data_IF_213378193684
#
_entry.id   IF_213378193684
#
_cell.length_a   1.000
_cell.length_b   1.000
_cell.length_c   1.000
_cell.angle_alpha   90.00
_cell.angle_beta   90.00
_cell.angle_gamma   90.00
#
_symmetry.space_group_name_H-M   'P 1'
#
loop_
_entity.id
_entity.type
_entity.pdbx_description
1 polymer ?
#
# COMPACT_ATOMS: atom_id res chain seq x y z
N UNK A 1 -15.69 -14.42 -35.03
CA UNK A 1 -14.36 -14.89 -34.89
C UNK A 1 -13.57 -14.62 -36.34
N UNK A 2 -12.03 -13.88 -36.01
CA UNK A 2 -11.05 -13.43 -37.07
C UNK A 2 -10.31 -14.51 -37.15
N UNK A 3 -9.75 -14.48 -38.30
CA UNK A 3 -8.55 -15.19 -38.63
C UNK A 3 -7.62 -15.42 -37.82
N UNK A 4 -6.69 -17.02 -37.65
CA UNK A 4 -6.23 -17.63 -36.59
C UNK A 4 -4.59 -17.00 -37.24
N UNK A 5 -4.27 -16.13 -36.29
CA UNK A 5 -2.64 -15.48 -36.54
C UNK A 5 -1.57 -16.95 -36.02
N UNK A 6 -0.55 -16.78 -36.85
CA UNK A 6 0.76 -17.48 -36.14
C UNK A 6 1.55 -16.71 -35.27
N UNK A 7 1.79 -17.21 -34.11
CA UNK A 7 2.70 -16.29 -33.31
C UNK A 7 4.04 -15.34 -34.06
N UNK A 8 4.66 -16.05 -35.03
CA UNK A 8 5.88 -15.77 -35.69
C UNK A 8 5.40 -14.67 -36.98
N UNK A 9 4.43 -15.06 -37.48
CA UNK A 9 3.25 -14.10 -38.61
C UNK A 9 2.90 -12.99 -37.44
N UNK A 10 2.42 -12.67 -36.52
CA UNK A 10 2.35 -11.44 -35.63
C UNK A 10 3.47 -10.92 -35.46
N UNK A 11 4.47 -11.66 -34.54
CA UNK A 11 5.73 -10.67 -34.75
C UNK A 11 6.76 -10.09 -36.14
N UNK A 12 6.23 -10.85 -36.98
CA UNK A 12 7.10 -10.29 -38.15
C UNK A 12 5.93 -9.02 -38.94
N UNK A 13 4.16 -8.97 -38.47
CA UNK A 13 3.63 -7.74 -39.05
C UNK A 13 3.94 -6.96 -37.49
N UNK A 14 4.50 -7.01 -36.63
CA UNK A 14 4.34 -6.32 -35.33
C UNK A 14 5.75 -5.21 -36.04
N UNK A 15 7.10 -6.40 -36.28
CA UNK A 15 8.11 -5.78 -36.66
C UNK A 15 8.21 -4.43 -38.11
N UNK A 16 7.16 -5.11 -38.89
CA UNK A 16 6.84 -4.03 -40.04
C UNK A 16 6.28 -3.21 -39.81
N UNK A 17 5.97 -2.48 -38.05
CA UNK A 17 5.18 -1.80 -38.03
C UNK A 17 3.67 -1.42 -37.74
N UNK A 18 3.09 -2.91 -38.11
CA UNK A 18 1.59 -2.93 -38.28
C UNK A 18 1.42 -2.83 -36.75
N UNK A 19 0.61 -2.14 -36.58
CA UNK A 19 -0.16 -2.20 -35.12
C UNK A 19 -1.76 -2.45 -34.59
N UNK A 20 -2.26 -2.68 -35.77
CA UNK A 20 -4.10 -3.17 -35.64
C UNK A 20 -4.05 -4.90 -36.11
N UNK A 21 -4.56 -5.25 -34.94
CA UNK A 21 -4.50 -6.62 -34.55
C UNK A 21 -5.74 -7.26 -34.33
N UNK A 22 -6.88 -6.19 -34.66
CA UNK A 22 -8.23 -6.10 -34.34
C UNK A 22 -8.90 -7.83 -34.49
N UNK A 23 -9.74 -8.07 -33.61
CA UNK A 23 -10.73 -9.48 -33.81
C UNK A 23 -10.14 -10.67 -34.39
N UNK A 24 -8.09 -10.90 -33.72
CA UNK A 24 -7.65 -11.63 -34.39
C UNK A 24 -7.50 -12.90 -33.50
N UNK A 25 -7.60 -14.24 -33.95
CA UNK A 25 -7.56 -15.20 -32.95
C UNK A 25 -6.25 -15.56 -32.44
N UNK A 26 -5.57 -15.52 -31.71
CA UNK A 26 -4.69 -15.96 -30.43
C UNK A 26 -4.70 -16.78 -29.50
N UNK A 27 -5.73 -17.32 -29.62
CA UNK A 27 -5.84 -18.40 -28.20
C UNK A 27 -4.99 -19.47 -27.98
N UNK A 28 -4.54 -19.89 -26.88
CA UNK A 28 -3.57 -20.69 -26.90
C UNK A 28 -2.26 -20.53 -27.39
N UNK A 29 -2.02 -19.68 -27.90
CA UNK A 29 -0.94 -18.71 -28.28
C UNK A 29 0.28 -18.71 -27.68
N UNK A 30 1.62 -19.45 -27.44
CA UNK A 30 2.70 -18.79 -26.59
C UNK A 30 3.14 -17.20 -27.05
N UNK A 31 2.90 -16.56 -26.23
CA UNK A 31 3.30 -15.07 -26.43
C UNK A 31 4.12 -14.51 -25.30
N UNK A 32 4.52 -15.29 -24.57
CA UNK A 32 5.63 -15.03 -23.46
C UNK A 32 6.68 -13.84 -23.74
N UNK A 33 6.85 -12.86 -22.89
CA UNK A 33 8.10 -11.91 -23.32
C UNK A 33 8.06 -10.95 -24.75
N UNK A 34 6.79 -11.49 -25.22
CA UNK A 34 6.21 -10.46 -26.65
C UNK A 34 6.11 -9.12 -26.60
N UNK A 35 6.84 -8.04 -27.14
CA UNK A 35 6.94 -6.55 -27.31
C UNK A 35 5.07 -6.53 -28.14
N UNK A 36 4.08 -5.87 -27.34
CA UNK A 36 2.89 -5.20 -28.02
C UNK A 36 2.62 -4.24 -27.72
N UNK A 37 3.45 -3.46 -27.27
CA UNK A 37 2.96 -2.10 -27.17
C UNK A 37 2.72 -1.30 -27.73
N UNK A 38 1.37 -0.26 -27.65
CA UNK A 38 0.36 -0.10 -28.76
C UNK A 38 -0.34 -0.74 -29.40
N UNK A 39 0.08 -2.38 -29.20
CA UNK A 39 -0.85 -2.69 -30.84
C UNK A 39 -2.31 -2.35 -30.16
N UNK A 40 -3.89 -2.99 -31.08
CA UNK A 40 -4.58 -2.71 -31.15
C UNK A 40 -5.11 -4.18 -31.28
N UNK A 41 -5.67 -4.57 -30.32
CA UNK A 41 -6.04 -5.87 -30.08
C UNK A 41 -7.55 -6.18 -29.83
N UNK A 42 -8.66 -4.99 -30.21
CA UNK A 42 -9.45 -4.55 -30.11
C UNK A 42 -10.44 -5.55 -30.26
N UNK A 43 -11.34 -6.65 -29.65
CA UNK A 43 -12.29 -7.64 -29.68
C UNK A 43 -11.49 -9.10 -29.75
N UNK A 44 -10.11 -9.10 -29.91
CA UNK A 44 -8.99 -10.03 -30.46
C UNK A 44 -9.40 -11.16 -29.05
N UNK A 45 -9.28 -12.76 -29.88
CA UNK A 45 -9.71 -13.99 -28.84
C UNK A 45 -8.01 -14.15 -28.36
N UNK A 46 -7.90 -14.16 -27.40
CA UNK A 46 -6.75 -14.39 -26.37
C UNK A 46 -6.93 -15.25 -25.53
N UNK A 47 -8.00 -16.37 -25.43
CA UNK A 47 -8.41 -17.42 -24.08
C UNK A 47 -6.80 -18.03 -24.23
N UNK A 48 -6.55 -18.89 -23.23
CA UNK A 48 -5.58 -19.39 -22.54
C UNK A 48 -4.39 -18.96 -23.33
N UNK A 49 -4.33 -18.15 -23.87
CA UNK A 49 -2.69 -17.43 -24.13
C UNK A 49 -1.78 -17.55 -23.39
N UNK A 50 -0.63 -17.54 -23.22
CA UNK A 50 0.72 -17.37 -22.75
C UNK A 50 1.42 -16.02 -22.56
N UNK A 51 0.98 -15.34 -21.98
CA UNK A 51 1.36 -13.96 -22.12
C UNK A 51 2.39 -13.11 -20.85
N UNK A 52 2.70 -14.28 -20.43
CA UNK A 52 3.69 -14.19 -19.24
C UNK A 52 4.76 -13.09 -19.51
N UNK A 53 5.22 -11.93 -19.03
CA UNK A 53 6.54 -10.86 -18.95
C UNK A 53 5.79 -10.50 -20.51
N UNK A 54 5.15 -10.32 -20.92
CA UNK A 54 4.63 -9.90 -22.04
C UNK A 54 4.55 -8.30 -21.83
N UNK A 55 4.68 -7.38 -22.90
CA UNK A 55 5.01 -5.88 -22.89
C UNK A 55 3.58 -5.64 -23.70
N UNK A 56 2.48 -4.96 -22.69
CA UNK A 56 1.13 -5.22 -23.24
C UNK A 56 1.19 -3.31 -23.07
N UNK A 57 2.07 -2.11 -22.36
CA UNK A 57 1.98 -1.11 -22.13
C UNK A 57 1.34 -0.52 -23.13
N UNK A 58 -0.12 0.34 -23.04
CA UNK A 58 -0.76 1.19 -23.94
C UNK A 58 -1.77 0.30 -25.04
N UNK A 59 -1.72 -0.72 -24.63
CA UNK A 59 -2.49 -1.73 -25.81
C UNK A 59 -3.56 -1.67 -25.71
N UNK A 60 -4.74 -1.43 -27.09
CA UNK A 60 -5.86 -1.74 -26.90
C UNK A 60 -6.49 -2.63 -26.63
N UNK A 61 -7.08 -3.13 -25.52
CA UNK A 61 -7.85 -4.20 -25.63
C UNK A 61 -9.34 -4.71 -25.21
N UNK A 62 -9.83 -3.32 -25.55
CA UNK A 62 -11.95 -3.54 -25.42
C UNK A 62 -12.19 -4.34 -26.47
N UNK A 63 -13.13 -5.51 -25.65
CA UNK A 63 -13.92 -6.49 -25.49
C UNK A 63 -12.96 -7.78 -26.00
N UNK A 64 -11.48 -7.77 -25.82
CA UNK A 64 -11.14 -8.65 -26.31
C UNK A 64 -11.10 -10.15 -24.64
N UNK A 65 -10.96 -11.36 -25.29
CA UNK A 65 -11.13 -12.27 -24.56
C UNK A 65 -10.29 -13.51 -24.13
N UNK A 66 -9.51 -12.89 -22.67
CA UNK A 66 -8.53 -12.97 -22.16
C UNK A 66 -8.68 -14.22 -20.90
N UNK A 67 -10.06 -15.19 -21.17
CA UNK A 67 -9.81 -16.09 -20.55
C UNK A 67 -9.15 -16.83 -20.06
N UNK A 68 -8.61 -17.32 -18.88
CA UNK A 68 -7.56 -18.26 -18.27
C UNK A 68 -6.33 -17.58 -19.07
N UNK A 69 -6.42 -16.78 -19.62
CA UNK A 69 -4.78 -16.09 -19.99
C UNK A 69 -3.94 -16.11 -19.07
N UNK A 70 -2.40 -16.03 -19.28
CA UNK A 70 -1.54 -16.30 -18.17
C UNK A 70 -0.90 -14.82 -18.64
N UNK A 71 -1.30 -13.94 -17.86
CA UNK A 71 -0.49 -12.48 -17.61
C UNK A 71 0.39 -12.49 -16.07
N UNK A 72 0.73 -13.72 -15.92
CA UNK A 72 1.66 -13.01 -15.02
C UNK A 72 3.41 -12.13 -15.09
N UNK A 73 3.35 -11.16 -14.46
CA UNK A 73 4.37 -10.35 -14.74
C UNK A 73 4.58 -10.01 -15.99
N UNK A 74 3.40 -9.76 -16.16
CA UNK A 74 3.07 -9.01 -17.57
C UNK A 74 2.98 -7.15 -17.59
N UNK A 75 3.46 -6.57 -18.65
CA UNK A 75 3.09 -5.01 -18.21
C UNK A 75 1.91 -4.31 -18.60
N UNK A 76 1.10 -3.91 -18.21
CA UNK A 76 -0.02 -3.55 -18.62
C UNK A 76 -0.55 -2.04 -18.64
N UNK A 77 0.86 -1.23 -17.90
CA UNK A 77 0.21 -0.05 -17.77
C UNK A 77 -0.25 0.95 -18.95
N UNK A 78 -1.31 1.52 -18.27
CA UNK A 78 -1.68 2.58 -19.31
C UNK A 78 -3.05 1.86 -20.29
N UNK A 79 -3.08 0.36 -20.37
CA UNK A 79 -3.45 -0.40 -21.23
C UNK A 79 -5.20 -0.29 -20.82
N UNK A 80 -5.97 -0.28 -22.71
CA UNK A 80 -7.56 -0.43 -22.25
C UNK A 80 -7.86 -1.21 -22.04
N UNK A 81 -8.39 -1.83 -21.12
CA UNK A 81 -9.08 -3.29 -21.34
C UNK A 81 -10.37 -2.85 -20.74
N UNK A 82 -11.11 -1.80 -21.43
CA UNK A 82 -12.85 -1.99 -20.78
C UNK A 82 -13.60 -2.98 -21.76
N UNK A 83 -15.02 -3.38 -20.86
CA UNK A 83 -15.16 -4.76 -20.54
C UNK A 83 -14.13 -5.84 -21.35
N UNK A 84 -13.39 -6.06 -21.40
CA UNK A 84 -12.59 -7.05 -21.23
C UNK A 84 -12.69 -8.15 -20.46
N UNK A 85 -12.61 -9.76 -20.86
CA UNK A 85 -13.16 -10.54 -20.09
C UNK A 85 -11.77 -11.80 -19.92
N UNK A 86 -11.48 -11.00 -18.49
CA UNK A 86 -10.49 -11.97 -17.75
C UNK A 86 -10.58 -13.03 -17.08
N UNK A 87 -11.75 -13.21 -17.23
CA UNK A 87 -12.40 -14.32 -16.45
C UNK A 87 -11.53 -15.20 -16.17
N UNK A 88 -10.78 -16.07 -14.79
CA UNK A 88 -9.81 -17.01 -14.44
C UNK A 88 -8.55 -16.58 -14.76
N UNK A 89 -8.35 -15.59 -15.33
CA UNK A 89 -6.89 -15.01 -15.82
C UNK A 89 -5.80 -15.48 -14.64
N UNK A 90 -4.30 -15.51 -15.01
CA UNK A 90 -3.57 -14.98 -13.93
C UNK A 90 -3.01 -13.62 -14.47
N UNK A 91 -2.83 -13.07 -13.50
CA UNK A 91 -1.92 -11.47 -13.61
C UNK A 91 -1.22 -11.44 -12.51
N UNK A 92 -0.63 -12.40 -11.55
CA UNK A 92 0.32 -12.39 -10.52
C UNK A 92 1.46 -11.47 -10.98
N UNK A 93 1.97 -10.76 -9.98
CA UNK A 93 3.24 -9.20 -10.28
C UNK A 93 2.75 -8.76 -11.49
N UNK A 94 1.86 -8.47 -12.24
CA UNK A 94 1.23 -7.84 -13.12
C UNK A 94 1.50 -6.06 -12.90
N UNK A 95 1.87 -5.41 -13.90
CA UNK A 95 2.23 -3.96 -13.97
C UNK A 95 0.73 -3.42 -14.63
N UNK A 96 -0.61 -3.08 -13.84
CA UNK A 96 -1.87 -3.05 -14.35
C UNK A 96 -2.08 -1.17 -13.97
N UNK A 97 -0.67 -0.12 -13.62
CA UNK A 97 -0.88 1.44 -13.31
C UNK A 97 -1.80 1.97 -14.51
N UNK A 98 -2.73 2.56 -14.00
CA UNK A 98 -3.44 3.53 -14.74
C UNK A 98 -4.30 2.73 -15.50
N UNK A 99 -3.99 1.69 -15.77
CA UNK A 99 -5.31 0.90 -16.63
C UNK A 99 -6.19 0.99 -16.70
N UNK A 100 -7.18 0.69 -17.41
CA UNK A 100 -8.47 1.16 -17.56
C UNK A 100 -9.24 -0.26 -17.95
N UNK A 101 -9.75 -0.64 -16.61
CA UNK A 101 -10.83 -1.94 -16.94
C UNK A 101 -11.94 -1.69 -16.69
N UNK A 102 -12.39 -0.48 -17.03
CA UNK A 102 -14.11 -0.58 -16.91
C UNK A 102 -14.95 -0.75 -17.24
N UNK A 103 -15.66 -1.76 -16.53
CA UNK A 103 -16.63 -2.62 -17.06
C UNK A 103 -16.15 -4.33 -17.17
N UNK A 104 -15.23 -4.55 -17.00
CA UNK A 104 -14.08 -5.78 -17.21
C UNK A 104 -14.77 -6.56 -16.37
N UNK A 105 -14.62 -8.38 -17.32
CA UNK A 105 -14.83 -9.22 -16.48
C UNK A 105 -13.79 -9.55 -15.91
N UNK A 106 -13.65 -9.72 -14.32
CA UNK A 106 -12.36 -10.52 -13.86
C UNK A 106 -12.43 -11.75 -12.86
N UNK A 107 -13.77 -12.11 -12.97
CA UNK A 107 -13.83 -13.13 -11.74
C UNK A 107 -13.69 -14.34 -11.51
N UNK A 108 -13.02 -14.80 -10.45
CA UNK A 108 -11.97 -15.74 -10.02
C UNK A 108 -10.94 -15.48 -10.94
N UNK A 109 -10.59 -14.43 -11.62
CA UNK A 109 -8.73 -14.22 -11.69
C UNK A 109 -7.96 -14.09 -10.49
N UNK A 110 -6.73 -14.24 -11.25
CA UNK A 110 -5.56 -14.06 -9.67
C UNK A 110 -4.83 -12.94 -9.68
N UNK A 111 -5.03 -11.98 -9.29
CA UNK A 111 -3.98 -11.18 -9.22
C UNK A 111 -2.93 -10.76 -7.73
N UNK A 112 -2.66 -11.71 -7.48
CA UNK A 112 -1.98 -11.30 -5.62
C UNK A 112 -0.67 -10.37 -6.40
N UNK A 113 -0.52 -9.53 -5.59
CA UNK A 113 0.80 -8.63 -5.73
C UNK A 113 0.97 -7.68 -6.82
N UNK A 114 -0.57 -7.65 -7.51
CA UNK A 114 -0.50 -7.06 -8.60
C UNK A 114 -0.19 -5.56 -8.35
N UNK A 115 0.26 -4.76 -9.17
CA UNK A 115 0.24 -2.95 -9.31
C UNK A 115 -0.90 -2.81 -10.03
N UNK A 116 -1.85 -1.89 -9.33
CA UNK A 116 -2.76 -1.20 -9.82
C UNK A 116 -3.25 0.07 -9.49
N UNK A 117 -2.46 0.62 -8.75
CA UNK A 117 -2.13 2.15 -8.55
C UNK A 117 -3.11 2.61 -9.86
N UNK A 118 -3.81 3.59 -9.05
CA UNK A 118 -4.50 4.87 -9.91
C UNK A 118 -5.79 4.02 -11.32
N UNK A 119 -5.99 2.45 -11.24
CA UNK A 119 -6.61 1.99 -12.31
C UNK A 119 -7.37 2.13 -12.50
N UNK A 120 -8.83 2.19 -13.35
CA UNK A 120 -10.29 2.60 -13.47
C UNK A 120 -10.89 1.06 -13.75
N UNK A 121 -11.57 0.71 -12.48
CA UNK A 121 -12.10 -0.25 -12.42
C UNK A 121 -13.84 0.05 -12.51
N UNK A 122 -14.18 0.82 -12.55
CA UNK A 122 -15.53 1.61 -12.11
C UNK A 122 -16.57 0.69 -13.20
N UNK A 123 -17.43 -0.37 -11.95
CA UNK A 123 -18.36 -1.34 -12.63
C UNK A 123 -17.95 -2.74 -13.32
N UNK A 124 -16.36 -3.04 -12.45
CA UNK A 124 -15.55 -4.18 -12.95
C UNK A 124 -16.99 -5.20 -12.30
N UNK A 125 -16.65 -6.62 -12.54
CA UNK A 125 -17.18 -7.86 -12.24
C UNK A 125 -16.03 -8.20 -11.66
N UNK A 126 -15.32 -8.33 -10.10
CA UNK A 126 -14.79 -8.52 -9.25
C UNK A 126 -14.74 -10.28 -8.51
N UNK A 127 -16.15 -10.79 -8.66
CA UNK A 127 -16.61 -11.89 -7.66
C UNK A 127 -15.83 -12.53 -7.33
N UNK A 128 -15.26 -12.89 -5.79
CA UNK A 128 -13.85 -14.49 -6.44
C UNK A 128 -12.73 -13.90 -6.47
N UNK A 129 -12.19 -12.51 -7.05
CA UNK A 129 -11.24 -12.70 -7.20
C UNK A 129 -9.93 -12.11 -6.10
N UNK A 130 -8.87 -12.45 -6.34
CA UNK A 130 -7.96 -12.56 -5.80
C UNK A 130 -6.88 -11.38 -6.00
N UNK A 131 -6.89 -10.62 -4.96
CA UNK A 131 -6.23 -9.39 -4.85
C UNK A 131 -5.43 -9.01 -3.71
N UNK A 132 -5.27 -10.40 -3.17
CA UNK A 132 -3.83 -10.39 -1.88
C UNK A 132 -2.44 -9.68 -2.01
N UNK A 133 -2.31 -9.09 -1.00
CA UNK A 133 -1.29 -7.69 -1.32
C UNK A 133 -0.97 -7.19 -2.73
N UNK A 134 -2.07 -6.98 -3.26
CA UNK A 134 -2.02 -6.17 -4.30
C UNK A 134 -1.84 -4.24 -4.19
N UNK A 135 -1.42 -3.64 -4.83
CA UNK A 135 -1.00 -2.37 -4.80
C UNK A 135 -2.43 -1.52 -5.38
N UNK A 136 -3.56 -1.06 -4.35
CA UNK A 136 -4.72 -1.06 -5.25
C UNK A 136 -4.44 1.15 -4.68
N UNK A 137 -3.67 1.50 -4.52
CA UNK A 137 -3.46 2.95 -4.01
C UNK A 137 -4.26 4.01 -5.28
N UNK A 138 -5.44 4.87 -4.80
CA UNK A 138 -6.08 5.95 -5.69
C UNK A 138 -6.81 5.29 -6.43
N UNK A 139 -6.91 3.96 -6.07
CA UNK A 139 -8.08 2.85 -7.55
C UNK A 139 -9.65 3.33 -7.56
N UNK A 140 -10.07 3.41 -8.88
CA UNK A 140 -11.46 3.84 -8.91
C UNK A 140 -12.29 2.63 -8.72
N UNK A 141 -13.06 1.97 -8.34
CA UNK A 141 -13.72 0.73 -7.67
C UNK A 141 -15.45 0.70 -7.34
N UNK A 142 -15.40 2.51 -7.97
CA UNK A 142 -16.96 2.63 -7.69
C UNK A 142 -17.90 1.94 -8.50
N UNK A 143 -19.34 1.38 -7.69
CA UNK A 143 -20.26 0.31 -8.05
C UNK A 143 -19.51 -1.01 -8.72
N UNK A 144 -18.16 -0.99 -8.88
CA UNK A 144 -17.46 -2.64 -8.65
C UNK A 144 -18.14 -3.26 -8.50
N UNK A 145 -18.43 -4.53 -8.42
CA UNK A 145 -19.02 -6.10 -7.54
C UNK A 145 -17.45 -6.87 -7.43
N UNK A 146 -17.24 -6.54 -5.80
CA UNK A 146 -15.66 -7.58 -5.51
C UNK A 146 -16.84 -8.33 -4.77
N UNK A 147 -17.66 -9.02 -4.38
CA UNK A 147 -18.57 -10.03 -3.48
C UNK A 147 -17.46 -11.07 -3.41
N UNK A 148 -17.34 -11.73 -2.20
CA UNK A 148 -16.45 -12.71 -1.43
C UNK A 148 -14.96 -12.54 -2.32
N UNK A 149 -14.16 -11.67 -2.61
CA UNK A 149 -12.92 -11.19 -2.96
C UNK A 149 -12.11 -11.22 -2.01
N UNK A 150 -10.83 -11.61 -2.02
CA UNK A 150 -9.96 -11.56 -1.80
C UNK A 150 -8.87 -10.55 -1.60
N UNK A 151 -8.57 -9.93 -0.54
CA UNK A 151 -7.91 -8.54 -0.80
C UNK A 151 -7.34 -8.69 0.77
N UNK A 152 -6.47 -9.82 1.07
CA UNK A 152 -5.78 -9.49 2.57
C UNK A 152 -4.24 -8.56 2.03
N UNK A 153 -4.57 -8.10 3.44
CA UNK A 153 -2.77 -7.06 2.77
C UNK A 153 -2.92 -6.26 1.74
N UNK A 154 -4.24 -6.30 1.22
CA UNK A 154 -3.79 -4.89 -0.05
C UNK A 154 -3.95 -3.29 0.38
N UNK A 155 -3.51 -2.94 -0.44
CA UNK A 155 -2.90 -1.62 -0.43
C UNK A 155 -4.15 -0.47 -1.24
N UNK A 156 -5.41 -0.36 -0.76
CA UNK A 156 -6.32 0.40 -1.04
C UNK A 156 -6.23 1.89 -0.89
N UNK A 157 -5.21 2.66 -0.21
CA UNK A 157 -5.34 4.22 0.04
C UNK A 157 -6.07 5.24 -1.26
N UNK A 158 -6.60 6.49 0.05
CA UNK A 158 -7.29 6.87 -1.21
C UNK A 158 -8.06 6.40 -2.10
N UNK A 159 -8.33 4.96 -2.14
CA UNK A 159 -9.52 4.59 -2.91
C UNK A 159 -11.09 5.03 -3.26
N UNK A 160 -11.40 4.89 -4.38
CA UNK A 160 -12.61 5.27 -4.31
C UNK A 160 -13.90 3.84 -4.54
N UNK A 161 -14.53 3.60 -4.07
CA UNK A 161 -15.38 2.60 -3.40
C UNK A 161 -16.71 2.48 -3.38
N UNK A 162 -17.17 3.96 -3.72
CA UNK A 162 -18.84 4.33 -3.95
C UNK A 162 -19.84 3.58 -4.47
N UNK A 163 -20.65 3.38 -3.80
CA UNK A 163 -21.41 2.19 -3.92
C UNK A 163 -20.77 0.38 -4.23
N UNK A 164 -19.46 0.28 -4.09
CA UNK A 164 -18.84 -0.93 -4.34
C UNK A 164 -20.01 -2.28 -3.11
N UNK A 165 -20.01 -3.42 -4.17
CA UNK A 165 -20.22 -4.63 -3.33
C UNK A 165 -19.01 -5.44 -3.08
N UNK A 166 -19.07 -5.38 -1.75
CA UNK A 166 -18.14 -6.41 -1.18
C UNK A 166 -18.76 -7.18 -0.17
N UNK A 167 -20.00 -7.60 0.15
CA UNK A 167 -20.03 -8.68 0.67
C UNK A 167 -19.76 -9.87 0.43
N UNK A 168 -19.24 -10.36 1.95
CA UNK A 168 -18.72 -11.82 2.31
C UNK A 168 -16.82 -11.48 1.86
N UNK A 169 -16.58 -10.38 1.07
CA UNK A 169 -15.05 -10.00 0.76
C UNK A 169 -14.00 -10.16 2.40
N UNK A 170 -13.05 -10.84 1.95
CA UNK A 170 -11.73 -10.95 2.82
C UNK A 170 -10.79 -9.69 3.03
N UNK A 171 -10.88 -8.50 3.37
CA UNK A 171 -9.78 -7.40 3.45
C UNK A 171 -9.07 -7.19 5.06
N UNK A 172 -9.38 -8.75 5.40
CA UNK A 172 -8.10 -8.75 7.34
C UNK A 172 -6.41 -8.23 6.15
N UNK A 173 -6.08 -7.00 7.04
CA UNK A 173 -4.91 -6.57 7.29
C UNK A 173 -4.98 -5.52 6.18
N UNK A 174 -5.74 -5.04 5.26
CA UNK A 174 -5.86 -4.36 4.54
C UNK A 174 -5.87 -2.98 4.71
N UNK A 175 -5.36 -1.75 4.01
CA UNK A 175 -5.22 -0.56 4.02
C UNK A 175 -6.28 0.08 3.31
N UNK A 176 -6.88 0.70 4.22
CA UNK A 176 -8.14 1.43 3.42
C UNK A 176 -8.29 3.14 3.95
N UNK A 177 -7.16 3.47 4.01
CA UNK A 177 -6.93 5.04 5.03
C UNK A 177 -6.95 6.19 3.67
N UNK A 178 -7.89 6.98 4.50
CA UNK A 178 -8.88 7.72 3.84
C UNK A 178 -9.56 7.69 2.16
N UNK A 179 -9.70 5.79 2.39
CA UNK A 179 -10.83 5.94 1.12
C UNK A 179 -12.57 6.11 1.22
N UNK A 180 -13.00 6.15 0.04
CA UNK A 180 -14.13 6.77 0.57
C UNK A 180 -15.35 5.19 0.10
N UNK A 181 -16.04 4.82 0.88
CA UNK A 181 -16.84 3.71 0.49
C UNK A 181 -18.36 4.22 1.09
N UNK A 182 -18.31 5.08 0.43
CA UNK A 182 -19.81 5.90 1.20
C UNK A 182 -20.95 5.06 -0.16
N UNK A 183 -21.35 4.39 0.91
CA UNK A 183 -22.66 3.47 0.51
C UNK A 183 -22.32 2.07 0.19
N UNK A 184 -21.15 2.01 0.22
CA UNK A 184 -20.79 0.27 -0.29
C UNK A 184 -21.35 -0.92 0.98
N UNK A 185 -21.38 -2.18 0.24
CA UNK A 185 -22.21 -3.37 1.06
C UNK A 185 -21.06 -3.79 1.76
N UNK A 186 -20.81 -3.74 2.57
CA UNK A 186 -20.03 -4.74 3.29
C UNK A 186 -20.51 -5.89 3.78
N UNK A 187 -21.70 -6.53 3.94
CA UNK A 187 -22.64 -7.41 4.22
C UNK A 187 -21.57 -8.43 4.69
N UNK A 188 -21.61 -9.38 6.21
CA UNK A 188 -20.27 -10.53 6.28
C UNK A 188 -19.04 -9.95 6.20
N UNK A 189 -18.62 -8.90 5.95
CA UNK A 189 -16.78 -8.74 5.43
C UNK A 189 -16.60 -9.42 6.50
N UNK A 190 -14.72 -9.67 6.34
CA UNK A 190 -13.89 -9.57 7.22
C UNK A 190 -12.57 -8.32 6.88
N UNK A 191 -12.50 -7.97 8.04
CA UNK A 191 -12.04 -6.46 8.20
C UNK A 191 -11.19 -6.82 9.46
N UNK A 192 -10.82 -8.00 9.39
CA UNK A 192 -9.81 -7.86 10.77
C UNK A 192 -8.35 -7.17 10.89
N UNK A 193 -8.43 -6.47 11.57
CA UNK A 193 -7.09 -5.44 11.67
C UNK A 193 -6.56 -4.86 10.54
N UNK A 194 -8.02 -4.40 9.66
CA UNK A 194 -8.22 -3.05 8.75
C UNK A 194 -7.43 -1.65 8.79
N UNK A 195 -7.16 -0.84 8.15
CA UNK A 195 -6.64 0.18 8.52
C UNK A 195 -7.88 0.87 7.85
N UNK A 196 -8.47 1.58 8.08
CA UNK A 196 -9.83 2.19 8.16
C UNK A 196 -9.63 3.92 8.48
N UNK A 197 -8.61 4.57 8.75
CA UNK A 197 -8.32 5.44 9.37
C UNK A 197 -8.59 6.91 8.64
N UNK A 198 -9.44 7.76 8.51
CA UNK A 198 -10.57 8.86 7.98
C UNK A 198 -10.87 8.23 6.99
N UNK A 199 -11.11 7.19 6.54
CA UNK A 199 -12.31 6.71 5.60
C UNK A 199 -13.50 7.33 5.56
N UNK A 200 -14.10 7.58 4.89
CA UNK A 200 -15.15 7.83 4.30
C UNK A 200 -16.53 6.21 4.07
N UNK A 201 -17.31 6.17 5.09
CA UNK A 201 -17.89 5.09 5.59
C UNK A 201 -19.48 5.61 5.82
N UNK A 202 -19.95 6.53 5.18
CA UNK A 202 -21.45 7.56 5.11
C UNK A 202 -22.20 6.32 3.98
N UNK A 203 -23.51 5.78 5.15
CA UNK A 203 -24.37 4.78 4.68
C UNK A 203 -24.07 3.40 4.70
N UNK A 204 -22.68 3.43 4.69
CA UNK A 204 -21.73 1.86 4.07
C UNK A 204 -23.06 1.18 5.30
N UNK A 205 -22.94 -0.54 4.77
CA UNK A 205 -23.51 -2.07 5.07
C UNK A 205 -22.91 -2.28 5.48
N UNK A 206 -22.67 -2.69 6.99
CA UNK A 206 -21.31 -3.49 7.52
C UNK A 206 -22.18 -4.56 8.46
N UNK A 207 -23.58 -4.81 7.91
CA UNK A 207 -24.31 -6.09 8.70
C UNK A 207 -23.67 -7.52 9.11
N UNK A 208 -23.00 -8.15 10.33
CA UNK A 208 -22.79 -8.97 10.58
C UNK A 208 -21.09 -9.19 10.36
N UNK A 209 -20.66 -7.86 9.90
CA UNK A 209 -18.65 -7.87 9.26
C UNK A 209 -17.71 -8.07 11.02
N UNK A 210 -17.29 -8.75 10.58
CA UNK A 210 -15.91 -8.55 11.59
C UNK A 210 -15.02 -7.38 11.70
N UNK A 211 -14.83 -6.47 12.26
CA UNK A 211 -13.96 -5.37 12.18
C UNK A 211 -13.09 -5.35 13.32
N UNK A 212 -13.08 -6.54 14.47
CA UNK A 212 -12.20 -6.99 15.21
C UNK A 212 -10.46 -6.32 15.02
N UNK A 213 -10.05 -5.57 16.05
CA UNK A 213 -8.88 -4.82 15.69
C UNK A 213 -8.58 -3.85 14.36
N UNK A 214 -9.96 -3.50 13.73
CA UNK A 214 -9.85 -2.12 12.65
C UNK A 214 -9.74 -1.14 13.53
N UNK A 215 -8.93 -0.33 12.74
CA UNK A 215 -8.64 1.25 13.09
C UNK A 215 -9.73 1.96 12.12
N UNK A 216 -10.38 3.03 13.05
CA UNK A 216 -11.52 4.08 12.65
C UNK A 216 -10.99 5.23 13.06
N UNK A 217 -9.96 5.10 13.29
CA UNK A 217 -9.56 6.60 13.97
C UNK A 217 -10.18 7.96 12.77
N UNK A 218 -10.92 9.02 13.42
CA UNK A 218 -11.58 10.16 12.12
C UNK A 218 -12.54 9.58 11.13
N UNK A 219 -12.88 8.16 11.24
CA UNK A 219 -13.78 7.20 10.34
C UNK A 219 -14.88 8.31 10.10
N UNK A 220 -15.81 8.51 9.01
CA UNK A 220 -17.00 9.09 9.32
C UNK A 220 -17.87 7.57 8.67
N UNK A 221 -18.67 7.13 10.13
CA UNK A 221 -19.96 6.19 9.76
C UNK A 221 -21.58 7.10 9.83
N UNK A 222 -21.71 7.85 9.54
CA UNK A 222 -22.98 8.59 9.44
C UNK A 222 -23.63 8.22 8.57
N UNK A 223 -25.04 7.40 9.37
CA UNK A 223 -25.97 6.62 8.75
C UNK A 223 -25.44 5.24 8.37
N UNK A 224 -24.47 4.63 8.34
CA UNK A 224 -23.79 3.51 8.44
C UNK A 224 -24.57 2.80 9.53
N UNK A 225 -24.57 1.38 8.69
CA UNK A 225 -25.50 -0.08 9.18
C UNK A 225 -24.37 -0.92 9.96
N UNK A 226 -24.40 -1.08 10.77
CA UNK A 226 -23.69 -1.99 11.50
C UNK A 226 -24.69 -3.47 12.44
N UNK A 227 -25.71 -3.22 12.31
CA UNK A 227 -25.86 -4.66 12.48
C UNK A 227 -25.51 -5.76 13.04
N UNK A 228 -25.21 -6.50 14.09
CA UNK A 228 -24.93 -7.12 14.27
C UNK A 228 -23.15 -7.27 14.14
N UNK A 229 -22.64 -6.62 14.01
CA UNK A 229 -20.98 -6.35 13.60
C UNK A 229 -20.41 -6.56 14.93
N UNK A 230 -19.11 -7.17 14.77
CA UNK A 230 -18.02 -7.28 15.65
C UNK A 230 -17.00 -5.85 15.78
N UNK A 231 -17.14 -5.15 16.42
CA UNK A 231 -16.57 -3.98 16.74
C UNK A 231 -15.25 -4.00 17.06
N UNK A 232 -14.19 -3.36 16.59
CA UNK A 232 -12.62 -3.02 17.68
C UNK A 232 -13.16 -2.60 18.74
N UNK A 233 -11.94 -2.33 19.63
CA UNK A 233 -12.17 -1.83 20.91
C UNK A 233 -12.27 -0.09 20.78
N UNK A 234 -12.68 0.37 21.91
CA UNK A 234 -12.78 2.07 21.35
C UNK A 234 -12.01 2.76 21.34
N UNK A 235 -10.62 2.66 21.75
CA UNK A 235 -9.46 3.20 21.85
C UNK A 235 -8.95 3.25 20.09
N UNK A 236 -9.54 2.69 19.37
CA UNK A 236 -9.38 2.24 17.56
C UNK A 236 -10.51 3.35 16.84
N UNK A 237 -11.04 3.61 17.53
CA UNK A 237 -12.41 4.47 17.22
C UNK A 237 -12.41 5.68 17.33
N UNK A 238 -11.31 6.85 17.96
CA UNK A 238 -10.94 7.87 18.09
C UNK A 238 -11.35 8.83 17.17
N UNK A 239 -11.90 9.91 17.46
CA UNK A 239 -12.37 10.90 16.41
C UNK A 239 -13.34 10.25 14.90
N UNK A 240 -13.65 9.37 15.87
CA UNK A 240 -15.11 8.51 14.44
C UNK A 240 -16.10 9.44 14.58
N UNK A 241 -17.49 9.96 13.53
CA UNK A 241 -18.34 10.14 13.34
C UNK A 241 -19.70 9.07 13.42
N UNK A 242 -20.54 8.95 14.21
CA UNK A 242 -21.34 7.70 14.26
C UNK A 242 -23.18 8.49 14.12
N UNK A 243 -23.19 9.74 13.93
CA UNK A 243 -24.57 10.35 13.60
C UNK A 243 -25.34 9.61 13.04
N UNK A 244 -26.16 9.02 13.48
CA UNK A 244 -27.66 8.05 12.79
C UNK A 244 -27.25 6.33 12.42
N UNK A 245 -26.28 6.01 12.91
CA UNK A 245 -25.54 4.39 12.62
C UNK A 245 -26.95 3.69 12.91
N UNK A 246 -26.85 2.68 12.72
CA UNK A 246 -27.24 1.28 12.95
C UNK A 246 -26.74 0.29 14.06
N UNK A 247 -26.50 0.42 15.36
CA UNK A 247 -25.61 -0.17 15.78
C UNK A 247 -26.53 -1.34 16.98
N UNK A 248 -27.52 -1.51 16.87
CA UNK A 248 -28.24 -2.50 17.15
C UNK A 248 -27.43 -4.25 17.06
N UNK A 249 -27.18 -4.52 18.36
CA UNK A 249 -26.68 -5.96 18.45
C UNK A 249 -25.35 -6.13 18.03
N UNK A 250 -24.36 -5.53 18.12
CA UNK A 250 -22.94 -4.71 18.37
C UNK A 250 -22.29 -5.14 19.01
N UNK A 251 -20.85 -5.81 19.04
CA UNK A 251 -20.51 -6.47 20.09
C UNK A 251 -18.98 -6.25 19.94
N UNK A 252 -18.78 -5.01 21.02
CA UNK A 252 -17.15 -5.13 21.57
C UNK A 252 -16.40 -5.92 22.27
N UNK A 253 -14.84 -6.14 22.07
CA UNK A 253 -14.38 -7.07 22.68
C UNK A 253 -14.40 -7.35 24.32
N UNK A 254 -14.27 -6.64 25.09
CA UNK A 254 -14.55 -6.13 26.42
C UNK A 254 -15.87 -6.28 26.85
N UNK A 255 -16.92 -6.12 25.66
CA UNK A 255 -18.56 -6.15 26.07
C UNK A 255 -18.95 -4.85 26.63
N UNK A 256 -18.28 -3.76 26.60
CA UNK A 256 -18.79 -2.35 26.82
C UNK A 256 -19.91 -2.14 25.64
N UNK A 257 -20.42 -0.79 25.88
CA UNK A 257 -21.64 -0.63 25.46
C UNK A 257 -21.25 0.76 24.17
N UNK A 258 -21.05 0.72 23.48
CA UNK A 258 -20.79 1.82 22.25
C UNK A 258 -21.40 2.81 22.24
N UNK A 259 -22.72 2.94 22.70
CA UNK A 259 -23.52 3.77 22.82
C UNK A 259 -23.31 5.17 24.06
N UNK A 260 -22.64 4.40 24.89
CA UNK A 260 -21.81 5.31 25.97
C UNK A 260 -20.38 6.36 25.38
N UNK A 261 -19.77 5.53 24.74
CA UNK A 261 -18.77 6.24 24.06
C UNK A 261 -18.89 7.55 23.30
N UNK A 262 -20.31 7.23 22.32
CA UNK A 262 -20.90 8.56 21.26
C UNK A 262 -20.88 9.44 22.44
N UNK A 263 -20.69 10.85 21.68
CA UNK A 263 -20.88 12.42 22.51
C UNK A 263 -22.29 12.89 21.82
N UNK A 264 -22.85 13.35 22.21
CA UNK A 264 -24.13 14.15 22.01
C UNK A 264 -23.76 14.46 20.57
N UNK A 265 -22.40 15.10 20.06
CA UNK A 265 -22.40 15.72 18.96
C UNK A 265 -21.99 14.21 17.27
N UNK A 266 -22.19 12.95 18.36
CA UNK A 266 -22.06 12.14 17.26
C UNK A 266 -20.81 11.67 17.16
N UNK A 267 -19.74 12.22 17.64
CA UNK A 267 -18.54 11.75 17.66
C UNK A 267 -17.60 11.07 19.38
N UNK A 268 -17.21 10.27 18.43
CA UNK A 268 -16.07 9.07 19.89
C UNK A 268 -15.09 10.27 19.75
N UNK A 269 -14.96 10.78 21.35
CA UNK A 269 -14.03 11.83 21.45
C UNK A 269 -12.73 11.21 21.18
N UNK A 270 -11.66 11.84 21.20
CA UNK A 270 -10.16 11.39 21.34
C UNK A 270 -9.93 11.76 22.59
N UNK A 271 -9.15 10.45 23.13
CA UNK A 271 -8.67 10.69 24.69
C UNK A 271 -7.68 11.47 24.82
N UNK A 272 -6.53 11.61 23.66
CA UNK A 272 -5.44 12.16 23.85
C UNK A 272 -5.78 13.94 23.57
N UNK A 273 -6.72 14.18 22.86
CA UNK A 273 -7.41 15.42 22.72
C UNK A 273 -8.07 16.32 23.92
N UNK A 274 -8.45 15.52 25.28
CA UNK A 274 -8.73 15.67 26.30
C UNK A 274 -7.94 16.45 27.08
N UNK A 275 -7.96 18.12 27.32
CA UNK A 275 -6.84 18.64 28.17
C UNK A 275 -7.53 18.21 29.83
N UNK A 276 -6.76 18.34 30.51
CA UNK A 276 -7.20 17.44 32.18
C UNK A 276 -8.38 18.50 32.23
N UNK A 277 -9.45 17.68 32.81
CA UNK A 277 -10.95 18.18 33.32
C UNK A 277 -10.55 18.88 34.45
N UNK A 278 -10.77 19.76 34.50
CA UNK A 278 -10.79 20.73 35.81
C UNK A 278 -11.59 19.97 37.19
N UNK A 279 -10.73 19.55 38.04
CA UNK A 279 -11.44 18.57 39.14
C UNK A 279 -12.00 19.94 39.86
N UNK A 280 -13.10 20.49 39.93
CA UNK A 280 -14.43 21.12 40.43
C UNK A 280 -14.27 19.80 41.89
N UNK A 281 -13.87 20.37 43.03
CA UNK A 281 -13.80 20.13 44.19
C UNK A 281 -14.59 21.10 45.25
N UNK A 282 -16.16 21.16 45.66
CA UNK A 282 -16.80 22.17 46.12
C UNK A 282 -16.64 22.11 47.44
N UNK A 283 -15.91 21.73 48.32
CA UNK A 283 -16.13 21.61 49.79
C UNK A 283 -14.62 22.08 49.91
N UNK A 284 -13.89 23.42 50.00
CA UNK A 284 -13.33 23.87 50.70
C UNK A 284 -13.53 25.30 50.71
N UNK A 285 -14.19 25.80 51.90
CA UNK A 285 -14.82 26.97 52.57
C UNK A 285 -13.80 27.42 53.60
N UNK A 286 -13.39 28.78 53.66
CA UNK A 286 -12.56 29.35 54.59
C UNK A 286 -10.85 29.56 54.43
N UNK A 287 -10.34 30.58 54.21
CA UNK A 287 -10.27 31.86 54.78
C UNK A 287 -10.05 33.11 53.63
N UNK A 288 -10.79 34.45 54.04
CA UNK A 288 -10.44 35.29 53.24
C UNK A 288 -9.49 36.37 54.00
N UNK A 289 -8.97 37.33 53.57
CA UNK A 289 -9.35 38.41 51.96
C UNK A 289 -8.34 39.26 51.74
N UNK A 290 -8.17 39.51 50.32
CA UNK A 290 -7.66 40.85 50.14
C UNK A 290 -6.36 40.97 49.46
N UNK A 291 -6.42 41.55 47.92
CA UNK A 291 -5.87 42.83 47.65
C UNK A 291 -6.45 42.92 46.21
N UNK A 292 -6.59 44.51 45.69
CA UNK A 292 -7.51 44.77 44.92
C UNK A 292 -6.57 44.65 43.27
N UNK A 293 -7.53 45.03 42.24
CA UNK A 293 -7.22 44.67 40.64
C UNK A 293 -6.29 45.90 40.79
N UNK A 294 -4.93 45.74 39.80
CA UNK A 294 -4.68 47.10 38.63
C UNK A 294 -4.87 46.71 37.26
N UNK A 295 -5.03 47.97 37.21
CA UNK A 295 -5.55 48.44 35.93
C UNK A 295 -5.05 48.34 34.45
N UNK A 296 -5.32 47.96 33.58
CA UNK A 296 -4.54 47.51 31.82
C UNK A 296 -4.65 48.54 31.40
N UNK A 297 -3.08 49.80 31.44
CA UNK A 297 -2.95 50.42 30.85
C UNK A 297 -1.66 51.38 31.11
N UNK A 298 -0.60 51.01 31.03
CA UNK A 298 0.63 51.36 30.83
C UNK A 298 1.64 51.26 29.80
N UNK A 299 1.77 51.78 28.52
CA UNK A 299 2.51 51.70 27.71
C UNK A 299 3.21 52.84 27.62
N UNK A 300 4.34 52.88 27.58
CA UNK A 300 4.66 53.33 25.97
C UNK A 300 6.38 52.56 24.99
N UNK A 301 6.30 52.01 24.25
CA UNK A 301 7.22 52.95 23.43
C UNK A 301 9.02 52.52 22.84
N UNK A 302 9.24 51.70 21.95
CA UNK A 302 10.44 51.53 21.00
C UNK A 302 11.66 50.74 21.86
N UNK A 303 11.85 49.62 20.95
CA UNK A 303 13.23 49.69 20.40
C UNK A 303 12.80 47.94 19.79
N UNK A 304 13.01 48.17 18.08
CA UNK A 304 13.19 47.29 17.48
C UNK A 304 14.74 46.89 17.05
N UNK A 305 14.54 45.06 17.44
CA UNK A 305 15.38 44.24 16.59
C UNK A 305 15.40 42.70 17.12
N UNK A 306 15.04 41.79 15.84
CA UNK A 306 15.50 40.66 15.43
C UNK A 306 14.61 39.71 16.36
N UNK A 307 14.89 38.19 15.88
CA UNK A 307 13.97 37.93 15.04
C UNK A 307 13.06 36.12 15.47
N UNK A 308 11.85 36.20 14.69
CA UNK A 308 11.11 34.61 14.68
C UNK A 308 12.35 33.73 15.80
N UNK A 309 11.68 33.02 16.12
CA UNK A 309 11.79 31.66 17.09
C UNK A 309 10.51 30.61 16.99
N UNK A 310 10.81 29.56 16.02
CA UNK A 310 10.03 28.56 15.65
C UNK A 310 9.88 27.98 17.23
N UNK A 311 8.59 27.03 16.89
CA UNK A 311 8.41 26.40 18.04
C UNK A 311 8.48 24.67 18.15
N UNK A 312 8.92 24.30 19.40
CA UNK A 312 9.31 23.04 20.24
C UNK A 312 8.55 21.77 19.22
N UNK A 313 8.87 20.50 19.43
CA UNK A 313 9.02 19.22 18.96
C UNK A 313 8.13 18.32 20.41
N UNK A 314 6.59 18.02 20.68
CA UNK A 314 6.62 17.29 21.75
C UNK A 314 7.16 16.01 21.26
N UNK A 315 6.98 14.62 21.93
CA UNK A 315 7.38 13.64 22.13
C UNK A 315 6.06 12.53 21.89
N UNK A 316 5.90 11.41 20.99
CA UNK A 316 5.86 9.99 21.87
C UNK A 316 5.90 8.80 20.86
N UNK A 317 5.62 7.75 21.04
CA UNK A 317 6.11 6.76 20.35
C UNK A 317 4.55 5.92 20.46
N UNK A 318 4.73 5.07 19.39
CA UNK A 318 3.75 3.47 19.36
C UNK A 318 4.06 1.86 20.09
N UNK A 319 3.38 1.14 20.37
CA UNK A 319 4.41 0.10 21.23
C UNK A 319 4.69 -1.09 20.49
N UNK A 320 5.84 -2.09 21.16
CA UNK A 320 6.29 -3.02 21.06
C UNK A 320 4.94 -4.34 20.84
N UNK A 321 5.17 -5.13 19.73
CA UNK A 321 4.17 -6.54 19.78
C UNK A 321 5.35 -7.50 20.29
N UNK A 322 4.61 -8.67 21.54
CA UNK A 322 4.95 -9.77 22.06
C UNK A 322 4.35 -10.86 21.14
N UNK A 323 5.43 -11.81 20.70
CA UNK A 323 5.74 -12.78 19.84
C UNK A 323 4.82 -13.99 20.30
N UNK A 324 4.13 -14.66 20.05
CA UNK A 324 3.70 -16.07 20.36
C UNK A 324 4.57 -17.28 19.75
N UNK A 325 4.76 -18.41 21.15
CA UNK A 325 5.82 -19.31 20.93
C UNK A 325 5.84 -20.42 20.01
N UNK A 326 4.71 -20.53 19.19
CA UNK A 326 4.59 -21.77 18.43
C UNK A 326 4.67 -21.63 17.47
N UNK A 327 5.44 -20.87 16.86
CA UNK A 327 5.60 -20.74 14.94
C UNK A 327 7.07 -20.93 14.69
N UNK A 328 7.05 -22.36 13.53
CA UNK A 328 7.71 -23.16 13.11
C UNK A 328 8.85 -22.81 12.23
N UNK A 329 9.62 -23.21 11.69
CA UNK A 329 11.25 -22.86 11.27
C UNK A 329 10.86 -22.84 9.81
N UNK A 330 10.13 -23.77 9.52
CA UNK A 330 9.61 -23.51 8.25
C UNK A 330 8.86 -22.60 7.41
N UNK A 331 7.56 -22.04 8.55
CA UNK A 331 7.20 -21.12 8.02
C UNK A 331 8.23 -19.91 8.03
N UNK A 332 8.92 -19.09 8.55
CA UNK A 332 9.38 -18.33 8.47
C UNK A 332 10.59 -18.56 6.84
N UNK A 333 11.03 -19.88 6.50
CA UNK A 333 11.55 -19.74 5.43
C UNK A 333 10.59 -19.85 3.74
N UNK A 334 9.39 -20.07 4.37
CA UNK A 334 8.45 -19.81 3.15
C UNK A 334 8.16 -18.55 3.32
N UNK A 335 7.90 -17.60 4.49
CA UNK A 335 7.25 -16.25 4.16
C UNK A 335 8.51 -15.89 3.78
N UNK A 336 9.73 -15.65 3.87
CA UNK A 336 10.76 -15.00 3.86
C UNK A 336 10.72 -15.16 2.49
N UNK A 337 11.26 -16.23 1.44
CA UNK A 337 10.52 -16.21 0.29
C UNK A 337 9.46 -15.75 -0.66
N UNK A 338 8.53 -15.48 0.25
CA UNK A 338 7.05 -15.10 -0.06
C UNK A 338 7.51 -13.64 -0.15
N UNK A 339 7.98 -12.95 0.91
CA UNK A 339 8.51 -11.53 1.43
C UNK A 339 9.53 -11.29 0.24
N UNK A 340 10.46 -11.76 -0.47
CA UNK A 340 11.59 -11.84 -1.18
C UNK A 340 10.83 -11.82 -2.64
N UNK A 341 9.64 -12.35 -2.66
CA UNK A 341 9.45 -12.21 -4.22
C UNK A 341 8.34 -11.29 -4.84
N UNK A 342 8.06 -10.11 -3.25
CA UNK A 342 7.32 -8.81 -3.05
C UNK A 342 8.14 -7.72 -3.68
N UNK A 343 9.40 -7.85 -3.53
CA UNK A 343 10.28 -6.58 -2.92
C UNK A 343 11.16 -5.87 -4.25
N UNK A 344 10.62 -7.08 -5.82
CA UNK A 344 11.40 -6.62 -6.90
C UNK A 344 10.91 -5.26 -6.75
N UNK A 345 11.68 -4.21 -6.79
CA UNK A 345 11.75 -3.02 -7.74
C UNK A 345 11.36 -3.01 -9.36
N UNK A 346 11.61 -1.77 -10.46
CA UNK A 346 11.36 -1.65 -11.40
C UNK A 346 12.43 -2.63 -12.17
N UNK A 347 12.00 -3.75 -13.00
CA UNK A 347 13.28 -4.60 -13.66
C UNK A 347 14.39 -4.00 -13.89
N UNK A 348 14.13 -2.95 -14.73
CA UNK A 348 15.07 -2.22 -15.42
C UNK A 348 16.17 -1.82 -14.34
N UNK A 349 15.61 -0.83 -13.17
CA UNK A 349 16.58 -0.62 -11.96
C UNK A 349 17.84 -1.73 -11.73
N UNK A 350 16.60 -2.59 -11.40
CA UNK A 350 17.55 -4.08 -10.62
C UNK A 350 18.44 -4.27 -11.50
N UNK A 351 18.68 -4.46 -12.98
CA UNK A 351 19.05 -4.73 -14.00
C UNK A 351 20.62 -3.60 -13.77
N UNK A 352 20.54 -2.46 -14.19
CA UNK A 352 21.58 -1.35 -13.76
C UNK A 352 21.90 -1.58 -12.99
N UNK A 353 21.29 -1.86 -11.01
CA UNK A 353 22.05 -2.22 -10.14
C UNK A 353 22.92 -3.73 -10.00
N UNK A 354 22.56 -4.82 -10.42
CA UNK A 354 23.08 -5.96 -11.12
C UNK A 354 24.23 -5.48 -12.08
N UNK A 355 24.57 -4.61 -12.86
CA UNK A 355 25.33 -4.45 -13.68
C UNK A 355 26.59 -3.57 -12.92
N UNK A 356 25.97 -2.67 -12.15
CA UNK A 356 26.66 -1.91 -11.40
C UNK A 356 27.36 -2.24 -10.30
N UNK A 357 27.33 -3.32 -9.94
CA UNK A 357 27.53 -4.03 -8.44
C UNK A 357 28.60 -5.35 -8.97
N UNK A 358 28.52 -5.79 -10.26
CA UNK A 358 28.98 -7.02 -11.17
C UNK A 358 28.07 -8.34 -10.09
N UNK A 359 26.79 -8.31 -9.55
CA UNK A 359 25.99 -9.08 -9.05
C UNK A 359 26.48 -9.16 -7.53
N UNK A 360 26.93 -8.30 -6.91
CA UNK A 360 27.61 -8.34 -5.14
C UNK A 360 27.07 -7.49 -4.75
N UNK A 361 26.46 -8.15 -3.32
CA UNK A 361 25.92 -7.50 -2.17
C UNK A 361 26.98 -5.64 -2.28
N UNK A 362 26.13 -4.67 -2.05
CA UNK A 362 26.69 -3.46 -1.91
C UNK A 362 28.03 -3.58 -0.24
N UNK A 363 27.08 -4.27 0.69
CA UNK A 363 27.75 -4.60 2.09
C UNK A 363 28.84 -5.90 2.46
N UNK A 364 27.60 -6.61 2.17
CA UNK A 364 28.54 -8.00 2.17
C UNK A 364 29.10 -8.70 0.90
N UNK A 365 29.32 -8.03 0.25
CA UNK A 365 29.61 -8.75 -1.22
C UNK A 365 29.23 -10.35 -1.60
N UNK A 366 27.98 -10.98 -1.12
CA UNK A 366 27.42 -11.75 -1.61
C UNK A 366 27.29 -11.67 -2.95
N UNK A 367 27.52 -12.37 -3.58
CA UNK A 367 27.09 -13.05 -5.27
C UNK A 367 26.11 -13.79 -5.84
N UNK A 368 24.73 -14.46 -4.62
CA UNK A 368 23.78 -14.78 -4.97
C UNK A 368 23.13 -14.35 -5.19
N UNK A 369 22.74 -13.53 -6.82
CA UNK A 369 21.82 -13.11 -8.03
C UNK A 369 20.03 -13.14 -6.99
N UNK A 370 19.71 -14.24 -6.59
CA UNK A 370 18.23 -14.66 -6.65
C UNK A 370 18.09 -14.06 -4.98
N UNK A 371 19.33 -13.67 -4.33
CA UNK A 371 18.64 -13.34 -3.14
C UNK A 371 19.37 -11.80 -2.94
N UNK A 372 19.75 -10.97 -3.74
CA UNK A 372 20.36 -9.68 -4.10
C UNK A 372 18.78 -8.90 -4.05
N UNK A 373 19.07 -7.18 -3.63
CA UNK A 373 17.40 -6.89 -3.87
C UNK A 373 18.21 -5.82 -4.69
N UNK A 374 17.41 -4.76 -5.52
CA UNK A 374 17.36 -3.30 -5.58
C UNK A 374 16.87 -2.66 -4.58
N UNK A 375 17.42 -2.04 -3.91
CA UNK A 375 17.07 -0.68 -2.89
C UNK A 375 16.91 0.82 -3.40
N UNK A 376 16.12 1.32 -3.41
CA UNK A 376 15.63 2.77 -3.86
C UNK A 376 15.99 3.73 -2.01
N UNK A 377 16.96 4.01 -2.72
CA UNK A 377 17.18 5.12 -1.29
C UNK A 377 16.42 6.37 -1.13
N UNK A 378 15.75 6.85 -1.84
CA UNK A 378 14.89 8.23 -2.13
C UNK A 378 13.33 7.45 -2.57
N UNK A 379 12.49 7.85 -1.58
CA UNK A 379 10.85 7.45 -2.03
C UNK A 379 10.11 7.93 -3.05
N UNK A 380 10.33 9.45 -3.18
CA UNK A 380 9.69 10.78 -3.86
C UNK A 380 10.29 11.13 -4.93
N UNK A 381 10.77 10.62 -6.09
CA UNK A 381 11.24 10.88 -7.83
C UNK A 381 10.72 10.52 -8.92
N UNK A 382 9.81 11.13 -9.94
CA UNK A 382 9.41 10.74 -11.21
C UNK A 382 10.43 10.77 -11.98
N UNK A 383 10.86 9.59 -13.37
CA UNK A 383 11.13 9.44 -14.28
C UNK A 383 12.13 9.29 -14.57
N UNK A 384 13.70 8.66 -13.47
CA UNK A 384 14.52 8.49 -14.29
C UNK A 384 15.27 6.93 -13.39
N UNK A 385 14.66 5.86 -13.73
CA UNK A 385 14.80 4.69 -13.77
C UNK A 385 16.39 3.81 -13.68
N UNK A 386 17.38 4.37 -14.57
CA UNK A 386 18.52 4.44 -15.13
C UNK A 386 19.68 4.94 -14.19
N UNK A 387 19.31 5.94 -12.87
CA UNK A 387 20.71 5.95 -12.38
C UNK A 387 20.96 5.61 -10.92
N UNK A 388 21.93 4.28 -11.40
CA UNK A 388 21.94 3.23 -10.16
C UNK A 388 22.89 4.22 -9.25
N UNK A 389 23.39 5.13 -9.50
CA UNK A 389 23.58 6.28 -7.99
C UNK A 389 22.71 5.88 -7.23
N UNK A 390 21.57 6.15 -7.65
CA UNK A 390 20.46 6.85 -6.42
C UNK A 390 19.66 5.28 -5.59
N UNK A 391 20.84 3.91 -6.26
CA UNK A 391 20.22 2.46 -5.06
C UNK A 391 21.81 1.77 -4.88
N UNK A 392 21.31 0.66 -4.59
CA UNK A 392 22.24 -0.23 -3.40
C UNK A 392 21.70 -1.54 -3.83
N UNK A 393 22.53 -2.20 -4.60
CA UNK A 393 22.17 -3.97 -4.95
C UNK A 393 22.63 -4.18 -3.00
N UNK A 394 21.29 -4.58 -2.11
CA UNK A 394 21.62 -5.59 -0.83
C UNK A 394 20.79 -6.93 -0.66
N UNK A 395 21.44 -7.71 -0.14
CA UNK A 395 20.30 -8.90 0.17
C UNK A 395 19.32 -8.32 1.22
N UNK A 396 18.09 -9.04 0.37
CA UNK A 396 16.42 -8.99 1.06
C UNK A 396 16.72 -8.21 2.64
N UNK A 397 17.41 -9.49 3.85
CA UNK A 397 17.56 -9.18 5.13
C UNK A 397 18.08 -7.64 4.94
N UNK A 398 19.10 -7.14 4.49
CA UNK A 398 19.82 -5.71 4.70
C UNK A 398 18.95 -5.17 3.98
N UNK A 399 18.29 -5.09 3.13
CA UNK A 399 17.44 -4.37 2.42
C UNK A 399 16.08 -3.97 3.26
N UNK A 400 15.48 -4.95 4.40
CA UNK A 400 14.16 -4.72 5.25
C UNK A 400 14.88 -3.87 6.42
N UNK A 401 15.91 -4.07 7.27
CA UNK A 401 16.93 -3.42 8.06
C UNK A 401 17.10 -2.03 7.58
N UNK A 402 17.48 -1.54 6.28
CA UNK A 402 17.57 -0.20 5.46
C UNK A 402 15.76 0.85 5.87
N UNK A 403 15.16 0.01 5.28
CA UNK A 403 13.65 0.35 5.49
C UNK A 403 13.11 0.27 6.84
N UNK A 404 13.41 -0.45 7.69
CA UNK A 404 13.22 -0.51 9.01
C UNK A 404 14.06 0.83 9.34
N UNK A 405 14.53 1.80 9.21
CA UNK A 405 15.65 2.69 9.82
C UNK A 405 16.63 1.70 11.10
N UNK A 406 16.98 0.47 10.48
CA UNK A 406 17.78 -0.18 11.64
C UNK A 406 19.15 -0.43 11.22
N UNK A 407 19.82 -0.10 9.94
CA UNK A 407 20.96 -0.31 9.02
C UNK A 407 20.93 1.25 9.04
N UNK A 408 22.08 2.05 8.95
CA UNK A 408 22.36 3.42 7.88
C UNK A 408 23.37 3.85 7.26
N UNK A 409 23.63 4.28 6.68
CA UNK A 409 25.28 4.35 5.68
C UNK A 409 25.33 6.08 5.78
N UNK A 410 26.40 6.24 6.72
CA UNK A 410 27.11 7.45 6.47
C UNK A 410 27.67 7.65 5.32
N UNK A 411 27.03 9.39 5.05
CA UNK A 411 27.23 9.73 3.72
C UNK A 411 28.18 10.76 3.41
N UNK A 412 28.97 10.93 4.33
CA UNK A 412 30.35 10.96 4.12
C UNK A 412 31.51 10.09 3.51
N UNK A 413 31.68 9.03 4.83
CA UNK A 413 32.50 8.06 4.52
C UNK A 413 32.13 7.13 4.21
N UNK A 414 30.80 6.23 3.65
CA UNK A 414 30.10 5.44 3.49
C UNK A 414 30.31 4.61 4.29
N UNK A 415 29.96 5.06 5.43
CA UNK A 415 30.83 3.50 6.40
C UNK A 415 29.13 2.74 7.28
N UNK A 416 28.92 1.58 7.09
CA UNK A 416 27.57 1.10 7.37
C UNK A 416 27.38 1.44 8.86
N UNK A 417 26.79 2.02 9.31
CA UNK A 417 26.38 1.60 10.84
C UNK A 417 25.02 1.07 11.11
N UNK A 418 25.08 0.28 12.39
CA UNK A 418 24.28 -0.65 12.80
C UNK A 418 23.23 -0.42 14.04
N UNK A 419 22.22 -0.45 14.41
CA UNK A 419 21.23 0.36 15.46
C UNK A 419 22.20 -0.37 16.39
N UNK A 420 21.91 0.51 17.57
CA UNK A 420 22.40 -0.34 18.81
C UNK A 420 21.32 -1.71 19.56
N UNK A 421 20.23 -2.00 19.29
CA UNK A 421 19.18 -3.26 19.27
C UNK A 421 19.75 -4.46 18.71
N UNK A 422 20.40 -4.20 17.37
CA UNK A 422 21.25 -5.29 16.79
C UNK A 422 22.83 -5.72 16.61
N UNK A 423 23.36 -4.54 17.72
CA UNK A 423 24.62 -5.03 17.83
C UNK A 423 24.90 -6.29 18.74
N UNK A 424 24.27 -6.79 19.04
CA UNK A 424 23.82 -8.15 19.83
C UNK A 424 23.88 -9.63 18.88
N UNK A 425 23.28 -9.02 18.02
CA UNK A 425 22.85 -10.04 16.59
C UNK A 425 23.99 -10.60 15.71
N UNK A 426 23.93 -11.27 15.18
CA UNK A 426 24.97 -11.48 14.14
C UNK A 426 24.94 -10.61 13.09
N UNK A 427 23.99 -9.26 12.98
CA UNK A 427 24.49 -8.21 12.05
C UNK A 427 25.37 -6.91 12.48
N UNK A 428 25.85 -7.50 14.44
CA UNK A 428 27.11 -6.15 14.50
C UNK A 428 28.12 -6.22 14.03
N UNK A 429 28.90 -7.34 13.44
CA UNK A 429 29.62 -7.28 12.11
C UNK A 429 29.79 -6.89 11.31
N UNK A 430 28.94 -6.43 10.65
CA UNK A 430 28.58 -5.30 9.84
C UNK A 430 28.73 -3.66 10.27
N UNK A 431 29.41 -3.49 11.51
CA UNK A 431 28.96 -2.28 11.91
C UNK A 431 30.87 -1.50 11.51
N UNK A 432 30.59 -0.14 11.07
CA UNK A 432 31.74 -0.25 10.57
C UNK A 432 32.44 -0.69 9.29
N UNK A 433 31.58 -1.10 8.50
CA UNK A 433 32.32 -1.45 7.42
C UNK A 433 31.84 -0.32 6.39
N UNK A 434 33.12 -0.39 5.52
CA UNK A 434 32.44 0.41 3.95
C UNK A 434 32.10 -0.43 3.15
N UNK A 435 31.13 0.39 2.30
CA UNK A 435 30.43 0.07 1.57
C UNK A 435 31.41 -0.40 0.26
N UNK A 436 30.78 -1.48 -0.25
CA UNK A 436 31.83 -1.61 -1.61
C UNK A 436 31.29 -0.49 -2.87
N UNK A 437 32.65 0.00 -3.62
CA UNK A 437 31.93 0.83 -4.40
C UNK A 437 31.61 0.00 -5.67
N UNK A 438 30.90 0.57 -6.37
CA UNK A 438 30.11 -0.01 -8.02
C UNK A 438 31.53 -0.41 -9.08
N UNK A 439 31.48 -1.05 -10.00
CA UNK A 439 32.42 -0.82 -10.64
C UNK A 439 32.95 0.54 -11.10
N UNK A 440 31.71 1.17 -12.17
CA UNK A 440 31.89 2.61 -13.09
C UNK A 440 31.56 3.41 -11.29
N UNK A 441 32.61 4.60 -10.98
CA UNK A 441 32.16 4.97 -10.56
C UNK A 441 31.25 6.37 -9.98
N UNK A 442 30.40 6.49 -11.52
CA UNK A 442 29.31 7.44 -12.00
C UNK A 442 28.21 6.62 -11.18
N UNK A 443 28.38 5.63 -10.66
CA UNK A 443 27.19 5.27 -9.77
C UNK A 443 27.15 5.27 -8.57
N UNK A 444 28.24 5.73 -7.91
CA UNK A 444 28.57 5.72 -6.49
C UNK A 444 27.40 6.36 -5.69
N UNK A 445 26.47 5.58 -4.40
CA UNK A 445 25.43 5.95 -4.30
C UNK A 445 25.78 7.59 -3.78
N UNK A 446 24.33 8.49 -4.18
CA UNK A 446 24.04 9.62 -4.45
C UNK A 446 24.02 10.09 -2.33
N UNK A 447 24.93 10.99 -2.15
CA UNK A 447 25.43 11.80 -0.90
C UNK A 447 23.76 12.05 -0.46
N UNK A 448 23.02 12.80 -1.28
CA UNK A 448 21.53 13.60 -0.74
C UNK A 448 20.63 12.39 -0.14
N UNK A 449 20.54 11.11 -0.99
CA UNK A 449 19.53 10.50 -0.68
C UNK A 449 20.30 9.53 0.15
N UNK A 450 21.39 9.48 0.75
CA UNK A 450 22.33 8.81 2.08
C UNK A 450 22.01 9.70 3.00
N UNK A 451 22.03 10.77 2.90
CA UNK A 451 21.68 12.09 3.92
C UNK A 451 20.25 11.84 4.26
N UNK A 452 19.10 11.47 3.33
CA UNK A 452 18.14 11.35 3.69
C UNK A 452 17.77 10.62 4.54
N UNK A 453 18.10 9.08 4.55
CA UNK A 453 17.93 8.19 4.96
C UNK A 453 18.45 8.42 6.29
N UNK A 454 19.60 8.68 6.46
CA UNK A 454 20.57 8.83 7.70
C UNK A 454 19.60 9.88 8.51
N UNK A 455 19.30 10.90 7.70
CA UNK A 455 18.94 11.48 8.74
C UNK A 455 17.38 11.37 9.84
N UNK A 456 16.91 10.05 9.01
CA UNK A 456 15.68 9.22 9.31
C UNK A 456 15.48 8.30 9.88
N UNK A 457 16.88 7.76 11.11
CA UNK A 457 17.48 6.79 11.66
C UNK A 457 17.73 7.31 12.86
N UNK A 458 16.34 6.77 14.36
CA UNK A 458 16.03 7.36 14.73
C UNK A 458 17.71 7.38 16.68
N UNK A 459 18.51 6.65 16.13
CA UNK A 459 19.68 6.30 16.79
C UNK A 459 20.92 6.88 16.43
N UNK A 460 21.03 7.41 15.27
CA UNK A 460 22.42 8.05 14.96
C UNK A 460 22.36 9.09 15.90
#
# INVERSE_FOLDING_TARGET
MGDKISVSELIQLYSSGRRNFRNTDLSGSDLKRVNLRWADLQGSNLRWAELQGANLQETNLPWADLQRANLSDATLQYAILKEANLRGACLQWADLLEADLKGATLIKSELPCANLRGARLRLAKLQGVNLDKANLYGVDLRVANLGEAHLCHAEIQYGKLQGAHLCGANLTGANLQQANLQGANLQEAKLIGTNLTGANLQQADFQRANLEDAKLIGANLEGANLQGARLPAIENMQGSYWKGAHIQGVQLPRGEKLNSAIAADGFIPDLRSLSPVESVDPAVRAIAPGVDPVDPAALPADLADLPEAAPEPETDAPPTMEADPNFSASDVSKTVREAIALRRGPLLFRQTLLAAYNGQCAITGCNAEPALEAVCLLPDYPDNLQDASRGLLLRADLHNLLDLSLLAIEPHTHTVLVAPQLRQTSYAQLHGQLLRPPLDPSYVPNREALQWRFDRCPWI
#
